data_IF_975829081180
#
_entry.id   IF_975829081180
#
_cell.length_a   1.000
_cell.length_b   1.000
_cell.length_c   1.000
_cell.angle_alpha   90.00
_cell.angle_beta   90.00
_cell.angle_gamma   90.00
#
_symmetry.space_group_name_H-M   'P 1'
#
loop_
_entity.id
_entity.type
_entity.pdbx_description
1 polymer ?
#
# COMPACT_ATOMS: atom_id res chain seq x y z
N UNK A 1 -19.82 24.67 8.07
CA UNK A 1 -20.14 23.55 6.93
C UNK A 1 -20.63 22.30 7.74
N UNK A 2 -21.69 21.47 7.18
CA UNK A 2 -21.80 20.22 8.22
C UNK A 2 -23.32 20.12 7.69
N UNK A 3 -23.73 19.30 8.71
CA UNK A 3 -25.03 18.96 8.67
C UNK A 3 -26.28 19.68 9.41
N UNK A 4 -27.27 20.50 8.99
CA UNK A 4 -27.44 21.26 9.77
C UNK A 4 -29.02 20.92 10.20
N UNK A 5 -29.38 19.49 9.78
CA UNK A 5 -30.81 18.96 9.57
C UNK A 5 -31.78 19.45 9.62
N UNK A 6 -31.65 20.82 8.78
CA UNK A 6 -33.07 21.49 8.56
C UNK A 6 -32.60 21.92 6.82
N UNK A 7 -33.71 21.82 6.14
CA UNK A 7 -34.04 22.21 4.25
C UNK A 7 -34.34 23.80 4.41
N UNK A 8 -33.93 24.51 3.64
CA UNK A 8 -33.86 26.10 3.00
C UNK A 8 -34.91 25.68 1.81
N UNK A 9 -35.52 24.74 1.37
CA UNK A 9 -36.59 24.86 0.03
C UNK A 9 -37.03 23.80 -0.12
N UNK A 10 -38.24 23.18 -0.45
CA UNK A 10 -39.05 22.08 -1.06
C UNK A 10 -38.28 21.37 -1.91
N UNK A 11 -37.57 21.74 -2.54
CA UNK A 11 -36.59 21.30 -3.69
C UNK A 11 -35.06 20.20 -3.25
N UNK A 12 -35.25 20.51 -1.94
CA UNK A 12 -34.19 20.06 -0.69
C UNK A 12 -34.72 18.58 -0.33
N UNK A 13 -35.62 18.35 -0.83
CA UNK A 13 -36.55 16.94 0.19
C UNK A 13 -37.16 16.42 -1.51
N UNK A 14 -37.21 14.95 -1.24
CA UNK A 14 -37.86 14.05 -1.82
C UNK A 14 -38.19 12.54 -1.10
N UNK A 15 -39.60 12.32 -1.51
CA UNK A 15 -40.26 10.89 -1.13
C UNK A 15 -40.96 11.44 1.04
N UNK A 16 -40.91 10.35 1.37
CA UNK A 16 -41.64 10.16 2.51
C UNK A 16 -42.64 11.39 3.12
N UNK A 17 -42.97 11.86 4.15
CA UNK A 17 -44.10 13.05 4.42
C UNK A 17 -43.98 14.03 4.40
N UNK A 18 -44.74 15.51 3.66
CA UNK A 18 -44.35 16.32 3.61
C UNK A 18 -43.92 17.27 4.61
N UNK A 19 -42.39 17.95 3.89
CA UNK A 19 -41.45 18.95 5.17
C UNK A 19 -42.66 20.44 5.83
N UNK A 20 -41.80 20.70 7.15
CA UNK A 20 -43.04 21.51 7.56
C UNK A 20 -42.39 22.85 7.15
N UNK A 21 -43.01 23.95 6.64
CA UNK A 21 -43.03 25.05 6.20
C UNK A 21 -42.41 25.87 7.26
N UNK A 22 -42.61 26.14 8.62
CA UNK A 22 -42.22 26.85 9.17
C UNK A 22 -40.72 26.75 9.60
N UNK A 23 -40.54 25.39 9.43
CA UNK A 23 -39.14 25.47 10.09
C UNK A 23 -37.91 25.63 8.98
N UNK A 24 -38.63 25.68 7.88
CA UNK A 24 -37.61 25.93 6.94
C UNK A 24 -37.57 27.14 6.62
N UNK A 25 -38.75 28.42 7.06
CA UNK A 25 -38.80 29.66 7.31
C UNK A 25 -37.82 30.33 7.98
N UNK A 26 -37.78 29.29 9.11
CA UNK A 26 -37.26 30.24 10.80
C UNK A 26 -35.77 29.33 10.16
N UNK A 27 -35.57 28.23 9.03
CA UNK A 27 -33.62 28.37 9.17
C UNK A 27 -33.44 29.54 7.98
N UNK A 28 -34.09 29.55 7.37
CA UNK A 28 -33.75 30.43 6.28
C UNK A 28 -33.51 32.33 7.14
N UNK A 29 -34.04 32.51 8.01
CA UNK A 29 -34.61 33.70 8.76
C UNK A 29 -33.09 33.60 9.73
N UNK A 30 -32.55 32.47 10.07
CA UNK A 30 -31.42 32.23 10.76
C UNK A 30 -30.23 32.10 9.57
N UNK A 31 -29.73 32.02 8.72
CA UNK A 31 -28.91 32.09 7.39
C UNK A 31 -28.62 33.74 7.47
N UNK A 32 -29.87 34.30 7.45
CA UNK A 32 -30.05 35.86 7.01
C UNK A 32 -29.80 36.98 8.10
N UNK A 33 -29.88 36.19 8.87
CA UNK A 33 -29.52 36.95 10.42
C UNK A 33 -27.77 36.97 10.51
N UNK A 34 -27.44 35.87 10.43
CA UNK A 34 -26.27 35.89 10.45
C UNK A 34 -24.83 36.17 9.38
N UNK A 35 -25.66 37.10 8.21
CA UNK A 35 -25.27 37.23 7.10
C UNK A 35 -24.71 36.32 6.23
N UNK A 36 -25.24 35.04 6.01
CA UNK A 36 -24.50 34.00 5.18
C UNK A 36 -24.77 33.70 4.24
N UNK A 37 -24.15 33.31 3.00
CA UNK A 37 -24.62 32.50 1.87
C UNK A 37 -24.28 31.82 1.42
N UNK A 38 -25.14 30.61 0.56
CA UNK A 38 -25.09 29.13 -0.04
C UNK A 38 -23.82 29.37 -0.71
N UNK A 39 -22.99 28.04 -0.10
CA UNK A 39 -21.68 28.34 -1.52
C UNK A 39 -22.02 27.51 -2.53
N UNK A 40 -23.14 26.86 -2.53
CA UNK A 40 -23.84 25.55 -3.43
C UNK A 40 -22.79 24.95 -3.61
N UNK A 41 -23.41 23.94 -3.98
CA UNK A 41 -23.34 22.56 -3.83
C UNK A 41 -23.02 21.64 -5.53
N UNK A 42 -22.23 20.98 -5.67
CA UNK A 42 -21.54 20.60 -6.90
C UNK A 42 -22.11 18.91 -6.68
N UNK A 43 -23.53 18.75 -6.91
CA UNK A 43 -24.06 17.24 -7.23
C UNK A 43 -23.21 15.68 -6.62
N UNK A 44 -24.13 14.79 -6.18
CA UNK A 44 -25.40 14.80 -6.59
C UNK A 44 -26.08 15.85 -5.07
N UNK A 45 -27.72 15.98 -5.15
CA UNK A 45 -28.28 17.21 -4.74
C UNK A 45 -28.43 16.96 -2.90
N UNK A 46 -28.96 15.66 -3.12
CA UNK A 46 -29.38 14.80 -2.03
C UNK A 46 -27.81 14.71 -1.13
N UNK A 47 -27.94 15.13 0.27
CA UNK A 47 -27.30 14.51 1.51
C UNK A 47 -27.11 13.47 2.17
N UNK A 48 -28.55 13.37 2.66
CA UNK A 48 -28.87 12.18 3.33
C UNK A 48 -29.97 11.28 2.80
N UNK A 49 -30.02 10.26 2.81
CA UNK A 49 -31.00 8.78 2.90
C UNK A 49 -31.37 8.53 3.92
N UNK A 50 -32.86 8.83 4.14
CA UNK A 50 -33.66 8.55 5.27
C UNK A 50 -34.36 7.06 4.98
N UNK A 51 -35.46 6.95 6.12
CA UNK A 51 -36.19 5.72 6.05
C UNK A 51 -36.74 5.48 4.81
N UNK A 52 -37.41 4.46 4.73
CA UNK A 52 -38.89 4.19 3.51
C UNK A 52 -39.83 3.39 4.35
N UNK A 53 -40.53 4.62 4.23
CA UNK A 53 -41.96 4.69 4.92
C UNK A 53 -42.75 3.58 3.90
N UNK A 54 -44.22 2.32 4.47
CA UNK A 54 -44.85 2.31 3.93
C UNK A 54 -45.72 3.37 3.03
N UNK A 55 -45.81 2.42 1.72
CA UNK A 55 -46.84 3.23 1.17
C UNK A 55 -45.64 4.52 0.45
N UNK A 56 -44.69 5.20 1.03
CA UNK A 56 -44.06 6.20 0.30
C UNK A 56 -42.73 5.85 -0.69
N UNK A 57 -42.31 6.49 -1.52
CA UNK A 57 -41.05 6.83 -1.76
C UNK A 57 -40.31 6.90 -0.81
N UNK A 58 -38.71 6.29 -0.90
CA UNK A 58 -37.63 6.40 0.25
C UNK A 58 -37.51 8.02 0.25
N UNK A 59 -37.15 8.28 1.88
CA UNK A 59 -37.03 9.72 2.04
C UNK A 59 -35.56 10.10 1.76
N UNK A 60 -35.30 10.92 0.84
CA UNK A 60 -33.66 11.91 1.26
C UNK A 60 -33.88 13.30 0.64
N UNK A 61 -32.88 14.09 1.82
CA UNK A 61 -32.94 15.47 1.86
C UNK A 61 -31.69 15.83 1.85
N UNK A 62 -31.05 17.64 1.63
CA UNK A 62 -30.14 17.82 1.53
C UNK A 62 -29.97 19.09 3.00
N UNK A 63 -29.33 17.65 3.43
CA UNK A 63 -29.06 18.22 5.09
C UNK A 63 -27.80 18.58 5.41
N UNK A 64 -26.51 18.30 4.45
CA UNK A 64 -25.34 19.01 4.78
C UNK A 64 -24.95 19.89 3.53
N UNK A 65 -24.94 21.25 4.59
CA UNK A 65 -24.74 22.79 3.48
C UNK A 65 -23.43 23.52 4.16
N UNK A 66 -22.75 24.41 2.96
CA UNK A 66 -21.77 25.42 3.40
C UNK A 66 -21.96 26.39 2.91
N UNK A 67 -22.38 27.53 4.07
CA UNK A 67 -22.11 28.96 4.43
C UNK A 67 -21.03 29.59 4.10
N UNK A 68 -21.05 30.72 3.87
CA UNK A 68 -19.93 31.86 3.59
C UNK A 68 -20.63 32.96 3.91
N UNK A 69 -20.05 34.00 4.97
CA UNK A 69 -20.18 35.36 4.83
C UNK A 69 -19.35 36.52 3.73
N UNK A 70 -19.65 37.47 3.75
CA UNK A 70 -18.97 38.79 2.81
C UNK A 70 -16.86 38.20 2.58
N UNK A 71 -16.43 38.08 3.94
CA UNK A 71 -15.20 37.70 3.67
C UNK A 71 -15.03 36.96 3.34
N UNK A 72 -15.21 36.02 3.27
CA UNK A 72 -15.25 34.15 2.63
C UNK A 72 -15.57 34.29 1.24
N UNK A 73 -16.39 34.98 0.89
CA UNK A 73 -16.59 34.91 -0.37
C UNK A 73 -16.07 35.96 -1.05
N UNK A 74 -15.08 37.00 -0.22
CA UNK A 74 -14.20 37.78 -1.02
C UNK A 74 -12.73 37.42 -0.89
N UNK A 75 -12.63 36.82 -0.33
CA UNK A 75 -10.72 35.53 -0.24
C UNK A 75 -11.20 34.15 -1.24
N UNK A 76 -12.09 34.04 -1.38
CA UNK A 76 -12.14 32.83 -1.71
C UNK A 76 -14.03 32.53 -2.82
N UNK A 77 -14.06 33.70 -3.93
CA UNK A 77 -14.67 33.45 -4.70
C UNK A 77 -15.32 31.93 -5.43
N UNK A 78 -14.58 31.50 -6.07
CA UNK A 78 -14.66 30.23 -6.26
C UNK A 78 -14.41 29.19 -5.49
N UNK A 79 -15.15 29.08 -3.87
CA UNK A 79 -15.30 28.46 -3.55
C UNK A 79 -16.50 27.34 -3.39
N UNK A 80 -16.56 25.98 -3.57
CA UNK A 80 -17.98 25.34 -3.29
C UNK A 80 -17.58 24.25 -2.81
N UNK A 81 -19.10 23.67 -2.40
CA UNK A 81 -19.33 22.23 -1.90
C UNK A 81 -19.01 21.10 -2.66
N UNK A 82 -18.44 20.14 -2.62
CA UNK A 82 -18.52 18.72 -3.59
C UNK A 82 -19.18 17.95 -2.89
N UNK A 83 -20.21 17.40 -3.05
CA UNK A 83 -20.85 16.26 -2.87
C UNK A 83 -20.09 15.01 -3.68
N UNK A 84 -19.86 13.84 -2.60
CA UNK A 84 -19.29 12.44 -2.82
C UNK A 84 -19.94 11.61 -3.20
N UNK A 85 -20.00 10.24 -3.79
CA UNK A 85 -21.09 9.37 -4.10
C UNK A 85 -21.26 8.82 -2.50
N UNK A 86 -22.40 8.55 -1.22
CA UNK A 86 -22.60 8.05 -0.24
C UNK A 86 -22.28 6.61 -0.44
N UNK A 87 -21.49 5.68 0.23
CA UNK A 87 -21.15 4.26 0.49
C UNK A 87 -22.01 3.43 1.40
N UNK A 88 -22.32 2.48 1.13
CA UNK A 88 -22.96 1.34 2.23
C UNK A 88 -22.76 1.63 3.82
N UNK A 89 -21.87 2.71 3.92
CA UNK A 89 -21.31 2.53 5.17
C UNK A 89 -21.81 3.89 6.31
N UNK A 90 -22.51 5.10 5.73
CA UNK A 90 -23.32 5.60 5.46
C UNK A 90 -24.43 6.56 5.46
N UNK A 91 -24.99 6.93 5.86
CA UNK A 91 -26.80 7.42 5.32
C UNK A 91 -26.49 8.89 5.17
N UNK A 92 -25.32 9.18 4.91
CA UNK A 92 -24.72 10.52 4.90
C UNK A 92 -23.81 10.46 3.57
N UNK A 93 -24.24 11.39 2.26
CA UNK A 93 -22.91 11.61 1.35
C UNK A 93 -21.84 12.79 1.93
N UNK A 94 -20.51 12.19 1.57
CA UNK A 94 -19.52 12.82 2.45
C UNK A 94 -19.58 14.31 1.58
N UNK A 95 -19.13 15.45 2.16
CA UNK A 95 -18.74 16.93 1.64
C UNK A 95 -17.41 17.62 1.52
N UNK A 96 -16.80 17.94 0.67
CA UNK A 96 -15.34 18.56 0.55
C UNK A 96 -15.65 19.69 -0.24
N UNK A 97 -15.59 20.43 0.84
CA UNK A 97 -15.42 22.41 0.09
C UNK A 97 -13.91 22.24 -0.57
N UNK A 98 -14.43 22.73 -1.95
CA UNK A 98 -13.33 22.86 -3.03
C UNK A 98 -12.83 24.87 -2.69
N UNK A 99 -11.66 24.43 -2.63
CA UNK A 99 -10.82 26.19 -2.77
C UNK A 99 -9.74 26.16 -3.80
N UNK A 100 -10.52 26.28 -4.89
CA UNK A 100 -8.84 26.84 -5.89
C UNK A 100 -8.10 26.35 -6.25
N UNK A 101 -7.26 25.57 -5.76
CA UNK A 101 -6.07 24.96 -5.78
C UNK A 101 -5.61 23.28 -6.59
N UNK A 102 -5.28 23.66 -7.58
CA UNK A 102 -4.88 22.18 -8.32
C UNK A 102 -3.41 22.46 -8.59
N UNK A 103 -3.15 21.02 -7.14
CA UNK A 103 -1.76 20.57 -7.17
C UNK A 103 -1.73 19.63 -8.70
N UNK A 104 -1.02 19.62 -9.27
CA UNK A 104 -0.67 18.76 -10.37
C UNK A 104 0.69 17.63 -9.94
N UNK A 105 -0.32 16.52 -9.63
CA UNK A 105 0.39 15.56 -9.60
C UNK A 105 1.65 14.79 -11.03
N UNK A 106 2.78 15.07 -10.83
CA UNK A 106 4.20 14.40 -11.71
C UNK A 106 4.16 12.85 -11.64
N UNK A 107 3.29 12.26 -12.24
CA UNK A 107 3.47 10.73 -12.43
C UNK A 107 5.16 9.99 -12.79
N UNK A 108 5.64 9.73 -11.92
CA UNK A 108 7.22 8.58 -11.72
C UNK A 108 6.73 7.49 -11.90
N UNK A 109 7.92 6.91 -13.15
CA UNK A 109 7.11 5.56 -13.28
C UNK A 109 7.92 4.81 -12.56
N UNK A 110 7.60 3.67 -11.59
CA UNK A 110 7.77 2.67 -10.42
C UNK A 110 7.98 1.57 -11.18
N UNK A 111 9.15 0.82 -9.67
CA UNK A 111 9.72 -0.52 -10.56
C UNK A 111 8.10 -1.49 -10.17
N UNK A 112 8.30 -2.52 -10.91
CA UNK A 112 7.36 -3.56 -10.21
C UNK A 112 7.79 -4.21 -8.83
N UNK A 113 6.53 -4.46 -7.46
CA UNK A 113 6.49 -5.17 -6.51
C UNK A 113 5.18 -5.92 -6.32
N UNK A 114 5.57 -7.27 -5.76
CA UNK A 114 4.37 -7.85 -5.67
C UNK A 114 4.05 -7.38 -4.89
N UNK A 115 2.27 -7.37 -5.10
CA UNK A 115 1.22 -6.26 -4.19
C UNK A 115 0.28 -8.15 -3.88
N UNK A 116 0.55 -8.09 -2.55
CA UNK A 116 0.05 -9.26 -1.39
C UNK A 116 -1.44 -9.25 -1.52
N UNK A 117 -2.12 -8.23 -2.15
CA UNK A 117 -3.94 -7.82 -2.57
C UNK A 117 -4.32 -9.32 -3.38
N UNK A 118 -3.02 -9.29 -4.32
CA UNK A 118 -3.38 -10.37 -5.44
C UNK A 118 -3.43 -11.99 -4.84
N UNK A 119 -3.37 -12.08 -3.70
CA UNK A 119 -3.39 -13.54 -2.88
C UNK A 119 -5.04 -13.60 -2.69
N UNK A 120 -5.90 -12.34 -2.54
CA UNK A 120 -7.25 -12.42 -2.59
C UNK A 120 -7.88 -12.59 -3.25
N UNK A 121 -7.64 -12.81 -4.27
CA UNK A 121 -8.04 -13.38 -5.63
C UNK A 121 -8.45 -14.25 -5.70
N UNK A 122 -9.38 -15.11 -6.13
CA UNK A 122 -9.99 -16.61 -5.97
C UNK A 122 -9.13 -17.48 -7.26
N UNK A 123 -8.89 -16.96 -8.19
CA UNK A 123 -8.17 -17.46 -9.50
C UNK A 123 -7.08 -17.08 -9.35
N UNK A 124 -6.10 -16.52 -8.25
CA UNK A 124 -4.53 -16.66 -8.45
C UNK A 124 -3.90 -17.63 -8.31
N UNK A 125 -4.32 -18.58 -7.53
CA UNK A 125 -3.85 -20.22 -7.39
C UNK A 125 -3.61 -20.33 -8.72
N UNK A 126 -4.63 -20.68 -9.81
CA UNK A 126 -4.86 -21.09 -11.12
C UNK A 126 -4.02 -20.52 -12.07
N UNK A 127 -3.39 -19.23 -11.72
CA UNK A 127 -3.09 -18.42 -12.30
C UNK A 127 -1.36 -18.47 -12.20
N UNK A 128 -1.03 -18.71 -11.04
CA UNK A 128 0.35 -19.04 -10.41
C UNK A 128 0.06 -20.82 -11.04
N UNK A 129 -0.31 -21.62 -11.23
CA UNK A 129 -0.11 -23.23 -11.71
C UNK A 129 -0.16 -22.98 -13.00
N UNK A 130 -0.61 -21.98 -13.94
CA UNK A 130 -0.89 -21.77 -15.13
C UNK A 130 1.17 -21.28 -15.52
N UNK A 131 1.22 -20.44 -15.05
CA UNK A 131 2.37 -19.21 -15.11
C UNK A 131 3.67 -20.04 -14.45
N UNK A 132 3.88 -21.19 -13.83
CA UNK A 132 4.89 -21.80 -12.94
C UNK A 132 5.50 -23.12 -13.92
N UNK A 133 6.72 -22.93 -14.53
CA UNK A 133 7.25 -24.13 -14.97
C UNK A 133 8.26 -24.98 -14.11
N UNK A 134 8.16 -26.28 -13.47
CA UNK A 134 8.79 -26.87 -12.57
C UNK A 134 10.22 -27.09 -12.90
N UNK A 135 10.40 -27.25 -14.52
CA UNK A 135 11.66 -27.66 -15.32
C UNK A 135 12.02 -26.39 -15.82
N UNK A 136 11.78 -25.20 -15.32
CA UNK A 136 12.55 -24.13 -15.46
C UNK A 136 13.60 -23.53 -13.83
N UNK A 137 14.57 -22.65 -14.23
CA UNK A 137 15.32 -22.54 -13.45
C UNK A 137 14.06 -21.67 -12.25
N UNK A 138 14.41 -21.12 -10.95
CA UNK A 138 13.78 -20.62 -9.85
C UNK A 138 13.74 -19.05 -10.59
N UNK A 139 14.72 -18.88 -10.83
CA UNK A 139 15.64 -17.45 -11.71
C UNK A 139 14.56 -16.77 -12.76
N UNK A 140 14.69 -17.83 -13.29
CA UNK A 140 13.62 -17.59 -14.87
C UNK A 140 12.43 -18.06 -14.46
N UNK A 141 11.39 -18.81 -13.33
CA UNK A 141 10.41 -18.60 -13.18
C UNK A 141 10.10 -17.44 -12.95
N UNK A 142 10.90 -16.71 -11.51
CA UNK A 142 10.23 -15.40 -11.12
C UNK A 142 10.36 -14.37 -11.97
N UNK A 143 11.47 -14.32 -13.02
CA UNK A 143 11.30 -13.08 -14.09
C UNK A 143 9.82 -13.10 -15.01
N UNK A 144 10.21 -14.22 -15.36
CA UNK A 144 8.70 -14.50 -16.37
C UNK A 144 7.50 -14.03 -15.13
N UNK A 145 7.26 -14.64 -14.18
CA UNK A 145 5.79 -14.58 -13.58
C UNK A 145 5.77 -12.95 -13.08
N UNK A 146 6.81 -12.20 -13.44
CA UNK A 146 6.75 -11.03 -12.99
C UNK A 146 6.63 -10.51 -14.27
N UNK A 147 6.71 -10.35 -15.17
CA UNK A 147 5.93 -10.41 -16.32
C UNK A 147 4.74 -10.69 -16.64
N UNK A 148 4.04 -12.10 -16.34
CA UNK A 148 2.94 -12.04 -16.33
C UNK A 148 1.78 -10.90 -15.31
N UNK A 149 2.09 -11.20 -14.07
CA UNK A 149 1.78 -10.54 -12.99
C UNK A 149 1.28 -8.96 -13.07
N UNK A 150 2.04 -8.42 -14.12
CA UNK A 150 2.21 -7.35 -14.53
C UNK A 150 0.92 -6.59 -15.57
N UNK A 151 0.87 -7.90 -16.28
CA UNK A 151 -0.29 -7.71 -17.42
C UNK A 151 -1.49 -8.50 -16.89
N UNK A 152 -1.27 -9.60 -15.99
CA UNK A 152 -2.75 -9.84 -15.60
C UNK A 152 -2.88 -8.85 -14.02
N UNK A 153 -2.42 -8.17 -13.34
CA UNK A 153 -2.88 -7.24 -12.64
C UNK A 153 -3.01 -5.82 -13.45
N UNK A 154 -2.81 -5.53 -14.36
CA UNK A 154 -3.47 -4.62 -15.40
C UNK A 154 -5.00 -4.93 -15.94
N UNK A 155 -4.62 -6.55 -16.60
CA UNK A 155 -5.92 -6.90 -16.80
C UNK A 155 -7.66 -6.86 -15.82
N UNK A 156 -7.25 -8.14 -14.47
CA UNK A 156 -7.96 -8.12 -13.69
C UNK A 156 -8.09 -7.21 -12.79
N UNK A 157 -7.52 -5.97 -12.16
CA UNK A 157 -7.43 -5.48 -11.15
C UNK A 157 -7.52 -3.79 -11.63
N UNK A 158 -7.04 -3.97 -12.76
CA UNK A 158 -6.20 -2.68 -13.48
C UNK A 158 -5.44 -1.93 -12.38
N UNK A 159 -5.81 -0.63 -12.38
CA UNK A 159 -4.74 0.68 -11.20
C UNK A 159 -6.33 0.30 -10.41
N UNK A 160 -6.22 0.01 -9.07
CA UNK A 160 -7.03 -0.06 -7.99
C UNK A 160 -7.85 0.69 -8.02
N UNK A 161 -6.76 1.71 -8.14
CA UNK A 161 -7.48 3.45 -7.54
C UNK A 161 -8.41 3.81 -9.18
N UNK A 162 -8.34 3.52 -10.04
CA UNK A 162 -9.18 3.71 -11.37
C UNK A 162 -10.45 2.76 -11.16
N UNK A 163 -10.57 1.33 -11.20
CA UNK A 163 -11.69 0.44 -10.33
C UNK A 163 -12.20 1.36 -9.84
N UNK A 164 -11.75 2.06 -9.06
CA UNK A 164 -12.58 2.60 -7.34
C UNK A 164 -12.99 4.10 -7.88
N UNK A 165 -12.93 4.64 -8.66
CA UNK A 165 -12.59 5.71 -9.18
C UNK A 165 -14.27 6.05 -10.22
N UNK A 166 -13.80 4.75 -11.26
CA UNK A 166 -15.03 3.99 -11.86
C UNK A 166 -16.58 4.17 -11.41
N UNK A 167 -15.89 2.76 -10.85
CA UNK A 167 -17.06 2.68 -9.50
C UNK A 167 -17.93 3.75 -8.36
N UNK A 168 -17.52 4.39 -7.96
CA UNK A 168 -17.76 5.93 -7.73
C UNK A 168 -18.36 6.82 -8.21
N UNK A 169 -17.71 6.78 -9.71
CA UNK A 169 -18.59 7.77 -10.88
C UNK A 169 -19.89 7.15 -11.36
N UNK A 170 -19.87 5.42 -11.13
CA UNK A 170 -21.07 4.70 -11.91
C UNK A 170 -22.00 5.03 -10.59
N UNK A 171 -22.29 5.23 -9.01
CA UNK A 171 -22.72 5.06 -7.92
C UNK A 171 -23.05 6.85 -7.94
N UNK A 172 -22.14 7.48 -8.12
CA UNK A 172 -22.46 9.06 -8.35
C UNK A 172 -23.14 9.12 -9.67
N UNK A 173 -23.33 8.57 -10.67
CA UNK A 173 -24.16 8.84 -11.70
C UNK A 173 -25.69 8.18 -11.04
N UNK A 174 -25.85 7.38 -10.72
CA UNK A 174 -27.13 6.65 -9.87
C UNK A 174 -27.91 7.73 -8.85
N UNK A 175 -26.87 7.98 -7.74
CA UNK A 175 -27.59 9.07 -7.30
C UNK A 175 -27.98 10.40 -7.22
N UNK A 176 -27.14 11.02 -8.52
CA UNK A 176 -27.40 12.38 -9.53
C UNK A 176 -29.02 12.05 -10.31
N UNK A 177 -29.84 10.70 -10.22
CA UNK A 177 -30.44 10.26 -11.09
C UNK A 177 -31.90 11.13 -10.65
N UNK A 178 -32.52 11.83 -11.05
CA UNK A 178 -34.28 12.01 -10.69
C UNK A 178 -34.76 11.09 -10.42
N UNK A 179 -34.72 9.75 -11.59
CA UNK A 179 -35.42 8.62 -11.10
C UNK A 179 -35.15 7.60 -9.98
N UNK A 180 -33.93 8.03 -9.31
CA UNK A 180 -33.26 6.97 -8.62
C UNK A 180 -34.18 6.62 -6.89
N UNK A 181 -34.85 7.79 -6.77
CA UNK A 181 -35.75 7.48 -5.26
C UNK A 181 -37.01 6.58 -5.98
N UNK A 182 -37.53 6.70 -7.08
CA UNK A 182 -38.72 5.64 -7.16
C UNK A 182 -38.33 4.60 -8.19
N UNK A 183 -36.88 4.09 -8.80
CA UNK A 183 -36.26 3.01 -9.00
C UNK A 183 -35.72 1.99 -8.52
N UNK A 184 -36.67 1.08 -8.58
CA UNK A 184 -35.92 -0.23 -7.97
C UNK A 184 -34.63 -0.23 -8.32
N UNK A 185 -34.71 -0.55 -9.77
CA UNK A 185 -33.84 -0.92 -10.39
C UNK A 185 -31.97 -0.39 -10.53
N UNK A 186 -32.60 0.98 -10.12
CA UNK A 186 -31.64 1.80 -9.90
C UNK A 186 -30.77 1.66 -8.47
N UNK A 187 -32.23 1.07 -7.54
CA UNK A 187 -31.28 0.92 -6.29
C UNK A 187 -31.01 -0.11 -6.03
N UNK A 188 -31.19 -1.54 -7.11
CA UNK A 188 -30.71 -2.91 -6.97
C UNK A 188 -29.13 -2.78 -8.04
N UNK A 189 -28.86 -2.30 -8.55
CA UNK A 189 -27.84 -1.40 -9.55
C UNK A 189 -26.60 -0.65 -8.34
N UNK A 190 -27.18 0.34 -7.31
CA UNK A 190 -26.18 0.34 -6.47
C UNK A 190 -25.64 -0.48 -5.61
N UNK A 191 -26.61 -0.70 -4.80
CA UNK A 191 -26.27 -2.16 -4.05
C UNK A 191 -25.34 -3.29 -4.65
N UNK A 192 -25.48 -3.44 -5.81
CA UNK A 192 -24.50 -4.39 -6.58
C UNK A 192 -23.07 -3.61 -6.57
N UNK A 193 -23.39 -2.67 -7.35
CA UNK A 193 -21.89 -1.73 -7.16
C UNK A 193 -21.08 -1.39 -5.78
N UNK A 194 -22.25 -1.18 -5.07
CA UNK A 194 -21.64 -1.17 -3.27
C UNK A 194 -20.85 -2.19 -3.21
N UNK A 195 -21.12 -3.53 -3.37
CA UNK A 195 -20.39 -4.54 -3.04
C UNK A 195 -19.08 -4.89 -3.96
N UNK A 196 -19.70 -4.84 -5.17
CA UNK A 196 -18.07 -4.71 -5.93
C UNK A 196 -17.04 -3.60 -5.19
N UNK A 197 -17.68 -2.37 -4.93
CA UNK A 197 -16.41 -1.25 -4.13
C UNK A 197 -15.80 -1.85 -3.27
N UNK A 198 -16.41 -2.22 -2.16
CA UNK A 198 -16.39 -3.44 -1.10
C UNK A 198 -14.86 -3.97 -1.47
N UNK A 199 -14.83 -4.68 -2.41
CA UNK A 199 -13.66 -5.67 -2.67
C UNK A 199 -12.44 -4.82 -3.03
N UNK A 200 -12.71 -3.77 -3.82
CA UNK A 200 -11.59 -3.13 -4.15
C UNK A 200 -11.21 -2.27 -3.27
N UNK A 201 -11.88 -1.94 -1.91
CA UNK A 201 -11.71 -1.22 -1.24
C UNK A 201 -10.73 -1.99 0.23
N UNK A 202 -11.07 -3.72 -0.10
CA UNK A 202 -10.37 -4.24 0.80
C UNK A 202 -9.07 -4.36 -0.06
N UNK A 203 -8.92 -4.50 -1.12
CA UNK A 203 -7.53 -5.05 -1.73
C UNK A 203 -6.72 -3.86 -1.92
N UNK A 204 -7.50 -2.60 -1.68
CA UNK A 204 -6.72 -1.07 -1.19
C UNK A 204 -5.94 -1.03 0.22
N UNK A 205 -6.84 -1.38 0.77
CA UNK A 205 -6.69 -1.48 2.25
C UNK A 205 -5.20 -2.83 2.69
N UNK A 206 -5.41 -3.49 1.84
CA UNK A 206 -4.43 -4.48 2.01
C UNK A 206 -2.87 -4.47 1.19
N UNK A 207 -3.01 -3.52 0.23
CA UNK A 207 -2.06 -3.15 -0.55
C UNK A 207 -1.34 -1.82 0.44
N UNK A 208 -2.10 -0.92 1.08
CA UNK A 208 -1.42 -0.42 1.72
C UNK A 208 -0.85 -0.70 3.13
N UNK A 209 -1.47 -1.64 3.41
CA UNK A 209 -1.12 -2.48 4.65
C UNK A 209 0.82 -2.58 4.43
N UNK A 210 0.47 -3.44 3.82
CA UNK A 210 2.07 -4.39 3.03
C UNK A 210 2.88 -2.93 2.86
N UNK A 211 2.79 -2.21 2.15
CA UNK A 211 3.37 -0.79 1.91
C UNK A 211 3.85 0.14 3.38
N UNK A 212 3.00 0.16 3.98
CA UNK A 212 3.12 0.63 5.48
C UNK A 212 4.02 -0.08 6.16
N UNK A 213 4.74 -1.36 6.31
CA UNK A 213 5.63 -2.08 6.82
C UNK A 213 4.80 -2.10 8.57
N UNK A 214 3.70 -1.91 8.72
CA UNK A 214 3.24 -1.90 10.33
C UNK A 214 2.73 -2.87 11.09
N UNK A 215 3.58 -3.06 12.35
CA UNK A 215 2.63 -4.31 12.66
C UNK A 215 2.12 -4.46 13.81
N UNK A 216 1.46 -2.63 14.25
CA UNK A 216 0.19 -2.89 14.84
C UNK A 216 -1.07 -2.28 14.52
N UNK A 217 -1.99 -3.12 14.05
CA UNK A 217 -3.48 -2.73 14.16
C UNK A 217 -4.32 -2.25 14.95
N UNK A 218 -3.59 -1.01 15.80
CA UNK A 218 -4.11 -0.58 17.60
C UNK A 218 -5.55 0.74 16.73
N UNK A 219 -5.47 0.97 15.67
CA UNK A 219 -6.70 1.75 15.67
C UNK A 219 -8.10 0.71 15.01
N UNK A 220 -8.94 0.86 15.10
CA UNK A 220 -10.12 -0.17 14.61
C UNK A 220 -10.59 1.35 13.86
N UNK A 221 -10.73 1.40 12.57
CA UNK A 221 -11.43 1.32 11.11
C UNK A 221 -10.73 1.29 9.78
N UNK A 222 -10.94 1.40 9.11
CA UNK A 222 -10.50 0.69 8.14
C UNK A 222 -9.01 1.71 7.56
N UNK A 223 -8.09 1.89 8.12
CA UNK A 223 -7.29 2.63 8.30
C UNK A 223 -6.13 2.51 7.18
N UNK A 224 -6.44 3.00 5.82
CA UNK A 224 -6.24 3.65 4.95
C UNK A 224 -5.15 4.85 4.81
N UNK A 225 -6.07 5.82 5.60
CA UNK A 225 -5.43 7.02 5.52
C UNK A 225 -4.11 7.30 6.85
N UNK A 226 -3.73 6.22 7.95
CA UNK A 226 -3.20 5.95 8.66
C UNK A 226 -1.81 5.28 7.38
N UNK A 227 -2.22 4.62 7.21
CA UNK A 227 -1.01 3.47 6.34
C UNK A 227 -0.26 4.39 5.44
N UNK A 228 -1.27 5.72 4.67
CA UNK A 228 -0.63 6.42 3.08
C UNK A 228 -0.02 7.58 4.51
N UNK A 229 -0.53 7.84 5.77
CA UNK A 229 0.29 8.97 6.24
C UNK A 229 1.42 8.70 6.87
N UNK A 230 1.63 7.31 7.43
CA UNK A 230 2.96 6.61 7.43
C UNK A 230 3.67 6.29 6.44
N UNK A 231 3.39 5.85 5.25
CA UNK A 231 4.01 5.42 4.32
C UNK A 231 4.97 6.74 3.52
N UNK A 232 3.84 7.96 3.66
CA UNK A 232 4.35 9.34 3.36
C UNK A 232 5.30 9.84 3.66
N UNK A 233 5.23 10.21 5.66
CA UNK A 233 6.05 10.29 6.60
C UNK A 233 7.32 9.64 6.20
N UNK A 234 7.20 8.33 6.24
CA UNK A 234 8.52 7.40 5.83
C UNK A 234 9.10 7.79 4.46
N UNK A 235 8.37 8.27 3.53
CA UNK A 235 9.03 8.15 2.04
C UNK A 235 9.94 9.85 2.10
N UNK A 236 9.08 10.52 2.86
CA UNK A 236 9.46 12.43 3.15
C UNK A 236 11.12 11.96 3.97
N UNK A 237 11.29 10.97 4.93
CA UNK A 237 12.41 10.84 5.65
C UNK A 237 13.08 10.29 4.96
N UNK A 238 13.28 9.34 4.29
CA UNK A 238 14.14 8.05 3.53
C UNK A 238 14.34 9.21 1.82
N UNK A 239 13.60 10.26 1.55
CA UNK A 239 14.35 11.08 0.42
C UNK A 239 15.78 11.73 0.85
N UNK A 240 16.37 11.07 0.01
CA UNK A 240 17.95 12.07 -0.36
C UNK A 240 17.74 12.87 -1.14
N UNK A 241 18.03 14.27 -0.77
CA UNK A 241 18.04 15.25 -1.81
C UNK A 241 19.33 15.89 -2.33
N UNK A 242 20.19 15.58 -0.97
CA UNK A 242 21.32 16.06 -1.16
C UNK A 242 21.71 15.81 -0.13
N UNK A 243 23.34 15.29 -0.23
CA UNK A 243 24.29 15.53 0.75
C UNK A 243 25.51 15.70 0.61
N UNK A 244 26.53 15.87 1.55
CA UNK A 244 27.57 16.44 1.22
C UNK A 244 29.30 15.51 1.20
N UNK A 245 29.84 15.81 0.27
CA UNK A 245 31.29 15.13 0.06
C UNK A 245 32.03 15.18 0.84
N UNK A 246 33.39 15.08 0.55
CA UNK A 246 34.22 14.68 1.39
C UNK A 246 35.21 15.61 2.20
N UNK A 247 34.73 16.74 0.84
CA UNK A 247 35.37 18.16 0.99
C UNK A 247 34.20 19.10 1.77
N UNK A 248 33.15 18.65 1.80
CA UNK A 248 31.97 19.44 2.39
C UNK A 248 31.16 19.97 1.84
N UNK A 249 31.20 19.74 0.18
CA UNK A 249 30.84 20.54 -0.91
C UNK A 249 29.13 19.86 -0.89
N UNK A 250 28.06 20.43 -0.87
CA UNK A 250 26.94 19.80 -1.21
C UNK A 250 26.54 19.37 -2.82
N UNK A 251 26.46 17.81 -2.95
CA UNK A 251 26.28 17.41 -4.11
C UNK A 251 24.12 17.07 -3.90
N UNK A 252 23.74 17.69 -5.03
CA UNK A 252 22.39 17.21 -5.46
C UNK A 252 21.84 16.78 -7.04
N UNK A 253 23.00 16.43 -7.42
CA UNK A 253 22.90 15.69 -9.06
C UNK A 253 22.82 14.39 -8.44
N UNK A 254 21.74 13.62 -9.48
CA UNK A 254 21.20 12.48 -8.80
C UNK A 254 22.43 11.06 -9.10
N UNK A 255 22.89 11.22 -10.00
CA UNK A 255 23.77 10.47 -11.08
C UNK A 255 25.54 10.32 -10.01
N UNK A 256 25.66 11.89 -9.82
CA UNK A 256 27.11 12.27 -8.74
C UNK A 256 26.65 11.31 -7.15
N UNK A 257 25.20 11.36 -6.40
CA UNK A 257 24.72 11.31 -5.30
C UNK A 257 25.06 9.93 -5.33
N UNK A 258 24.74 9.15 -6.68
CA UNK A 258 24.49 7.61 -6.30
C UNK A 258 26.40 7.34 -6.10
N UNK A 259 27.00 7.70 -7.11
CA UNK A 259 28.14 7.47 -7.51
C UNK A 259 29.04 7.55 -5.80
N UNK A 260 28.79 9.05 -4.91
CA UNK A 260 29.43 9.53 -3.99
C UNK A 260 29.11 8.28 -2.65
N UNK A 261 28.08 7.45 -2.89
CA UNK A 261 27.17 6.14 -2.18
C UNK A 261 28.07 4.94 -2.59
N UNK A 262 28.32 5.03 -3.66
CA UNK A 262 28.43 3.39 -4.23
C UNK A 262 30.09 3.64 -3.91
N UNK A 263 30.72 4.51 -3.97
CA UNK A 263 32.33 4.81 -3.55
C UNK A 263 32.21 4.75 -1.86
N UNK A 264 32.04 5.38 -1.13
CA UNK A 264 31.94 5.32 0.17
C UNK A 264 31.70 3.95 0.83
N UNK A 265 30.77 2.95 0.12
CA UNK A 265 30.46 1.81 1.02
C UNK A 265 31.66 0.87 -0.08
N UNK A 266 31.75 1.29 -0.92
CA UNK A 266 33.21 0.45 -1.94
C UNK A 266 34.41 0.50 -0.61
N UNK A 267 34.87 1.25 -0.30
CA UNK A 267 35.56 1.87 0.48
C UNK A 267 35.89 1.26 2.09
N UNK A 268 34.56 1.15 2.75
CA UNK A 268 33.94 0.46 4.26
C UNK A 268 34.00 -1.11 3.89
N UNK A 269 34.02 -1.94 2.58
CA UNK A 269 34.02 -2.85 2.17
C UNK A 269 34.98 -3.65 1.48
N UNK A 270 36.07 -2.81 1.59
CA UNK A 270 37.53 -3.37 0.80
C UNK A 270 37.72 -4.48 1.71
N UNK A 271 38.44 -5.34 1.22
CA UNK A 271 39.09 -5.99 1.90
C UNK A 271 40.38 -5.46 2.84
N UNK A 272 40.58 -5.69 4.25
CA UNK A 272 41.74 -5.45 4.25
C UNK A 272 42.89 -6.15 4.70
N UNK A 273 43.90 -6.32 4.29
CA UNK A 273 45.14 -6.66 4.38
C UNK A 273 45.35 -7.55 5.57
N UNK A 274 44.36 -8.74 6.38
CA UNK A 274 44.75 -9.07 7.38
C UNK A 274 46.32 -10.03 7.72
N UNK A 275 46.87 -9.75 8.03
CA UNK A 275 48.58 -10.33 8.77
C UNK A 275 48.13 -11.13 9.65
N UNK A 276 48.24 -12.54 8.91
CA UNK A 276 47.32 -13.63 9.77
C UNK A 276 48.30 -13.99 11.07
N UNK A 277 47.60 -13.69 12.23
CA UNK A 277 48.27 -13.75 13.37
C UNK A 277 47.48 -14.83 13.87
N UNK A 278 48.05 -15.88 13.47
CA UNK A 278 47.29 -17.45 13.86
C UNK A 278 47.85 -18.27 15.50
N UNK A 279 48.12 -16.89 16.51
CA UNK A 279 47.44 -17.66 17.71
C UNK A 279 46.94 -18.04 18.27
N UNK A 280 46.66 -19.59 17.74
CA UNK A 280 46.10 -20.47 18.61
C UNK A 280 46.19 -20.61 19.98
N UNK A 281 45.63 -20.58 21.20
CA UNK A 281 46.21 -20.27 22.32
C UNK A 281 45.04 -21.01 23.18
N UNK A 282 44.99 -21.61 24.27
CA UNK A 282 44.44 -22.31 24.66
C UNK A 282 42.99 -21.20 25.21
N UNK A 283 43.07 -20.22 24.90
CA UNK A 283 41.63 -19.62 25.27
C UNK A 283 41.53 -19.39 23.70
N UNK A 284 41.63 -19.80 23.29
CA UNK A 284 40.93 -19.65 21.31
C UNK A 284 39.33 -20.50 21.65
N UNK A 285 38.93 -20.26 20.33
CA UNK A 285 37.61 -20.75 20.17
C UNK A 285 37.78 -22.34 20.37
N UNK A 286 36.59 -22.72 21.07
CA UNK A 286 36.45 -24.05 21.61
C UNK A 286 36.58 -25.00 20.48
N UNK A 287 36.69 -26.49 20.75
CA UNK A 287 37.15 -27.21 19.19
C UNK A 287 35.86 -27.66 19.03
N UNK A 288 35.26 -27.66 17.56
CA UNK A 288 33.98 -28.27 17.70
C UNK A 288 34.06 -29.63 17.63
N UNK A 289 32.89 -29.79 18.56
CA UNK A 289 32.79 -31.06 18.92
C UNK A 289 32.42 -32.20 17.53
N UNK A 290 32.84 -33.42 17.64
CA UNK A 290 32.92 -34.75 16.60
C UNK A 290 31.24 -34.42 15.74
N UNK A 291 30.57 -34.70 16.96
CA UNK A 291 28.59 -34.89 16.59
C UNK A 291 28.31 -33.39 15.82
N UNK A 292 28.96 -32.36 16.44
CA UNK A 292 28.55 -31.05 15.75
C UNK A 292 29.00 -31.34 14.19
N UNK A 293 29.87 -31.30 14.08
CA UNK A 293 31.03 -31.40 12.88
C UNK A 293 30.32 -32.96 11.56
N UNK A 294 29.68 -33.74 12.50
CA UNK A 294 28.88 -35.20 11.74
C UNK A 294 27.58 -34.27 11.23
N UNK A 295 26.71 -32.97 12.16
CA UNK A 295 25.28 -32.82 11.55
C UNK A 295 25.40 -31.62 10.75
N UNK A 296 26.60 -30.87 10.68
CA UNK A 296 26.92 -29.82 9.60
C UNK A 296 27.49 -30.36 8.20
N UNK A 297 27.71 -31.95 8.02
CA UNK A 297 27.75 -32.56 6.63
C UNK A 297 26.28 -33.62 6.28
N UNK A 298 25.42 -33.32 7.46
CA UNK A 298 24.40 -34.06 6.90
C UNK A 298 23.21 -33.38 5.75
N UNK A 299 22.63 -34.22 4.66
CA UNK A 299 22.19 -33.53 3.70
C UNK A 299 20.98 -32.72 3.87
N UNK A 300 21.10 -31.54 3.70
CA UNK A 300 19.37 -30.79 4.13
C UNK A 300 18.58 -31.19 3.64
N UNK A 301 17.41 -31.32 4.25
CA UNK A 301 16.17 -31.79 4.07
C UNK A 301 15.06 -30.92 3.52
N UNK A 302 14.36 -31.14 2.63
CA UNK A 302 13.43 -30.24 2.15
C UNK A 302 12.25 -29.63 3.24
N UNK A 303 12.13 -30.27 4.51
CA UNK A 303 11.43 -30.02 5.36
C UNK A 303 12.16 -28.98 6.47
N UNK A 304 13.57 -28.93 6.29
CA UNK A 304 14.69 -27.87 7.33
C UNK A 304 14.36 -27.09 6.42
N UNK A 305 14.78 -26.93 5.06
CA UNK A 305 14.30 -25.61 3.96
C UNK A 305 12.56 -24.87 4.28
N UNK A 306 11.53 -25.66 4.41
CA UNK A 306 11.00 -25.30 4.58
C UNK A 306 10.43 -24.23 5.50
N UNK A 307 10.74 -25.00 7.25
CA UNK A 307 10.70 -25.02 8.21
C UNK A 307 11.70 -23.16 8.34
N UNK A 308 12.94 -23.63 7.54
CA UNK A 308 13.62 -22.30 7.42
C UNK A 308 12.80 -20.63 6.79
N UNK A 309 12.24 -21.25 5.76
CA UNK A 309 11.57 -20.40 5.22
C UNK A 309 10.08 -19.62 5.34
N UNK A 310 9.59 -20.52 6.71
CA UNK A 310 8.24 -20.37 6.96
C UNK A 310 8.27 -19.54 8.55
N UNK A 311 10.02 -19.82 9.33
CA UNK A 311 10.12 -18.52 9.89
C UNK A 311 10.39 -17.15 9.66
N UNK A 312 10.09 -16.93 8.41
CA UNK A 312 10.49 -15.53 8.07
C UNK A 312 9.05 -14.36 8.07
N UNK A 313 8.75 -13.53 8.54
CA UNK A 313 7.94 -12.43 8.19
C UNK A 313 7.57 -12.50 6.97
N UNK A 314 5.92 -12.52 6.63
CA UNK A 314 5.62 -12.95 5.74
C UNK A 314 5.41 -11.64 4.94
N UNK A 315 5.67 -10.06 5.47
CA UNK A 315 5.50 -8.92 4.94
C UNK A 315 6.60 -8.32 4.84
N UNK A 316 7.68 -8.93 5.07
CA UNK A 316 9.48 -8.37 4.76
C UNK A 316 9.88 -7.61 3.38
N UNK A 317 10.81 -6.83 3.06
CA UNK A 317 11.01 -6.37 1.94
C UNK A 317 11.49 -7.38 0.96
N UNK A 318 11.39 -7.44 0.25
CA UNK A 318 12.28 -8.68 -1.21
C UNK A 318 13.19 -7.46 -1.40
N UNK A 319 14.03 -8.67 -1.82
CA UNK A 319 15.42 -8.38 -2.62
C UNK A 319 14.73 -8.03 -4.37
N UNK A 320 16.32 -8.23 -4.90
CA UNK A 320 16.31 -7.85 -6.64
C UNK A 320 15.32 -8.68 -7.57
N UNK A 321 14.55 -9.61 -6.63
CA UNK A 321 13.29 -10.86 -7.05
C UNK A 321 12.33 -9.70 -6.79
N UNK A 322 11.82 -9.27 -6.01
CA UNK A 322 10.67 -8.85 -5.99
C UNK A 322 9.53 -9.53 -5.54
N UNK A 323 10.12 -10.52 -4.81
CA UNK A 323 8.53 -11.13 -4.49
C UNK A 323 9.01 -11.76 -2.68
N UNK A 324 7.98 -11.17 -1.63
CA UNK A 324 8.14 -11.11 -0.24
C UNK A 324 7.92 -12.30 -0.13
N UNK A 325 8.02 -12.92 1.65
CA UNK A 325 8.01 -14.29 1.72
C UNK A 325 6.87 -14.88 1.73
N UNK A 326 6.08 -14.13 2.12
CA UNK A 326 4.16 -14.24 1.68
C UNK A 326 4.02 -15.02 0.26
N UNK A 327 4.33 -14.50 -0.51
CA UNK A 327 4.84 -15.31 -1.79
C UNK A 327 4.76 -16.76 -2.02
N UNK A 328 6.46 -16.91 -1.20
CA UNK A 328 6.76 -18.37 -1.25
C UNK A 328 5.94 -19.16 -0.20
N UNK A 329 5.40 -18.87 0.92
CA UNK A 329 4.42 -19.36 1.64
C UNK A 329 3.00 -19.37 1.39
N UNK A 330 2.48 -18.68 0.51
CA UNK A 330 1.15 -18.92 0.36
C UNK A 330 1.09 -19.98 -0.91
N UNK A 331 2.36 -19.90 -1.54
CA UNK A 331 2.26 -20.89 -3.11
C UNK A 331 3.82 -22.31 -3.05
N UNK A 332 3.59 -22.35 -1.64
CA UNK A 332 4.61 -23.57 -1.07
C UNK A 332 4.31 -24.66 -2.36
N UNK A 333 3.62 -25.38 -2.43
CA UNK A 333 2.97 -26.14 -3.33
C UNK A 333 3.41 -26.50 -4.93
N UNK A 334 3.64 -25.06 -5.03
CA UNK A 334 4.20 -25.10 -6.48
C UNK A 334 5.40 -24.74 -6.41
N UNK A 335 6.23 -23.87 -5.48
CA UNK A 335 7.42 -23.25 -6.52
C UNK A 335 8.09 -24.15 -5.54
N UNK A 336 8.08 -24.74 -4.04
CA UNK A 336 8.98 -25.00 -2.99
C UNK A 336 9.72 -26.20 -3.10
N UNK A 337 9.40 -26.69 -4.47
CA UNK A 337 10.43 -27.51 -4.87
C UNK A 337 11.68 -27.08 -5.73
N UNK A 338 11.74 -25.56 -6.01
CA UNK A 338 12.36 -24.74 -6.82
C UNK A 338 13.08 -24.32 -5.57
N UNK A 339 12.57 -24.00 -4.45
CA UNK A 339 13.71 -23.38 -3.35
C UNK A 339 14.32 -24.03 -2.75
N UNK A 340 13.94 -25.45 -2.48
CA UNK A 340 15.17 -26.84 -2.03
C UNK A 340 16.05 -26.75 -3.00
N UNK A 341 15.30 -27.23 -4.51
CA UNK A 341 16.76 -27.37 -5.29
C UNK A 341 17.83 -25.95 -5.40
N UNK A 342 17.16 -25.12 -5.35
CA UNK A 342 18.32 -23.86 -5.41
C UNK A 342 19.44 -23.93 -4.07
N UNK A 343 18.75 -24.19 -3.04
CA UNK A 343 18.92 -24.03 -1.71
C UNK A 343 20.22 -25.11 -1.71
N UNK A 344 20.30 -26.51 -2.11
CA UNK A 344 20.45 -27.91 -1.93
C UNK A 344 21.70 -27.58 -3.16
N UNK A 345 21.87 -26.88 -4.38
CA UNK A 345 22.62 -26.65 -5.34
C UNK A 345 23.66 -25.62 -4.55
N UNK A 346 23.62 -24.39 -3.75
CA UNK A 346 24.85 -23.81 -3.27
C UNK A 346 25.22 -24.70 -2.27
N UNK A 347 24.33 -25.23 -1.55
CA UNK A 347 25.62 -25.98 -0.16
C UNK A 347 26.42 -27.05 -0.86
N UNK A 348 25.90 -27.65 -2.36
CA UNK A 348 27.12 -29.00 -2.49
C UNK A 348 27.82 -27.94 -3.82
N UNK A 349 28.05 -26.29 -3.82
CA UNK A 349 28.83 -26.13 -4.47
C UNK A 349 28.53 -26.16 -5.96
N UNK A 350 27.37 -26.37 -6.22
CA UNK A 350 26.91 -26.50 -7.95
C UNK A 350 26.01 -25.14 -8.56
N UNK A 351 26.16 -24.22 -7.56
CA UNK A 351 26.04 -22.56 -7.91
C UNK A 351 26.84 -22.06 -7.01
N UNK A 352 26.83 -20.96 -7.50
CA UNK A 352 27.84 -19.43 -6.69
C UNK A 352 27.39 -18.95 -5.98
N UNK A 353 27.76 -18.50 -4.81
CA UNK A 353 27.20 -17.81 -3.52
C UNK A 353 27.07 -16.09 -4.47
N UNK A 354 28.35 -15.94 -5.80
CA UNK A 354 28.18 -14.71 -6.07
C UNK A 354 27.31 -14.34 -7.37
N UNK A 355 26.26 -15.60 -7.82
CA UNK A 355 25.19 -15.21 -8.75
C UNK A 355 24.12 -15.54 -7.73
N UNK A 356 24.01 -15.99 -6.76
CA UNK A 356 23.11 -15.74 -5.88
C UNK A 356 22.74 -15.02 -4.92
N UNK A 357 23.67 -14.18 -4.10
CA UNK A 357 23.91 -12.88 -3.56
C UNK A 357 23.48 -11.81 -4.23
N UNK A 358 22.28 -11.61 -5.11
CA UNK A 358 21.83 -10.26 -5.48
C UNK A 358 21.39 -9.90 -5.03
N UNK A 359 21.79 -8.49 -4.42
CA UNK A 359 21.00 -7.41 -3.23
C UNK A 359 20.67 -6.04 -4.20
N UNK A 360 19.91 -5.50 -3.53
CA UNK A 360 19.66 -4.01 -3.61
C UNK A 360 19.79 -3.34 -2.37
N UNK A 361 20.84 -2.18 -2.20
CA UNK A 361 21.41 -2.05 -1.58
C UNK A 361 19.97 -0.39 -1.41
N UNK A 362 19.79 -0.45 0.13
CA UNK A 362 18.60 0.54 0.79
C UNK A 362 19.76 1.45 1.89
N UNK A 363 18.99 2.56 1.63
CA UNK A 363 19.84 3.45 2.80
C UNK A 363 18.42 3.76 3.82
N UNK A 364 19.09 3.77 4.78
CA UNK A 364 18.10 3.89 6.09
C UNK A 364 18.97 4.99 7.23
N UNK A 365 18.02 5.86 7.06
CA UNK A 365 18.62 7.19 8.38
C UNK A 365 18.84 6.68 9.79
N UNK A 366 20.19 6.76 10.41
CA UNK A 366 20.48 6.74 11.30
C UNK A 366 19.94 7.69 12.48
N UNK A 367 19.79 8.51 12.33
CA UNK A 367 19.04 10.58 12.49
C UNK A 367 18.80 10.83 12.23
N UNK A 368 18.15 11.85 12.34
CA UNK A 368 17.28 13.27 11.82
C UNK A 368 18.22 14.21 11.22
N UNK A 369 18.24 14.81 10.28
CA UNK A 369 19.25 15.83 9.68
C UNK A 369 20.83 15.00 8.92
N UNK A 370 20.31 14.36 8.02
CA UNK A 370 21.17 13.97 7.32
C UNK A 370 22.34 14.68 6.19
N UNK A 371 23.23 15.13 6.63
CA UNK A 371 24.49 15.55 5.42
C UNK A 371 25.12 14.61 5.09
N UNK A 372 25.72 13.41 5.59
CA UNK A 372 26.95 12.64 5.05
C UNK A 372 26.67 11.36 4.93
N UNK A 373 27.22 10.83 3.86
CA UNK A 373 26.48 8.97 3.53
C UNK A 373 26.73 8.17 4.96
N UNK A 374 27.75 7.93 5.72
CA UNK A 374 28.22 7.58 6.92
C UNK A 374 26.82 7.47 8.14
N UNK A 375 26.07 8.67 8.04
CA UNK A 375 24.80 8.83 8.97
C UNK A 375 23.74 7.86 8.65
N UNK A 376 23.79 7.25 7.23
CA UNK A 376 23.49 6.09 6.63
C UNK A 376 23.51 4.66 7.27
N UNK A 377 22.32 3.99 7.44
CA UNK A 377 22.67 2.46 7.77
C UNK A 377 22.74 1.72 6.02
N UNK A 378 23.08 1.14 5.53
CA UNK A 378 23.28 0.72 4.45
C UNK A 378 22.13 -0.75 5.36
N UNK A 379 21.20 -0.98 4.20
CA UNK A 379 21.41 -2.58 4.65
C UNK A 379 21.01 -3.14 2.78
N UNK A 380 21.32 -4.58 2.82
CA UNK A 380 21.20 -5.17 1.78
C UNK A 380 19.81 -6.20 1.96
N UNK A 381 19.46 -5.42 0.78
CA UNK A 381 17.63 -6.78 0.60
C UNK A 381 18.38 -7.77 -0.35
N UNK A 382 18.45 -8.75 0.54
CA UNK A 382 19.19 -10.15 -0.44
C UNK A 382 17.66 -10.62 -0.75
N UNK A 383 17.71 -11.56 -2.03
CA UNK A 383 16.64 -12.35 -2.25
C UNK A 383 15.87 -13.28 -1.51
N UNK A 384 14.40 -13.48 -1.32
CA UNK A 384 14.36 -14.23 -0.61
C UNK A 384 14.58 -15.80 -0.05
N UNK A 385 14.78 -16.46 -1.46
CA UNK A 385 15.89 -17.87 -1.72
C UNK A 385 17.06 -17.63 -0.98
N UNK A 386 17.64 -16.66 -0.72
CA UNK A 386 18.99 -16.11 -0.99
C UNK A 386 18.92 -16.26 1.30
N UNK A 387 17.96 -15.48 1.72
CA UNK A 387 17.71 -15.47 3.02
C UNK A 387 17.33 -16.70 3.48
N UNK A 388 16.77 -17.70 2.58
CA UNK A 388 16.31 -19.22 3.15
C UNK A 388 17.98 -19.39 3.47
N UNK A 389 18.81 -19.74 2.45
CA UNK A 389 19.86 -20.06 2.68
C UNK A 389 20.88 -19.73 3.70
N UNK A 390 21.33 -18.14 4.17
CA UNK A 390 21.44 -17.88 5.28
C UNK A 390 20.70 -18.21 6.56
N UNK A 391 19.42 -18.18 6.69
CA UNK A 391 18.79 -19.08 8.05
C UNK A 391 19.03 -20.44 8.27
N UNK A 392 18.83 -21.04 7.25
CA UNK A 392 19.16 -22.99 7.67
C UNK A 392 20.79 -22.96 7.88
N UNK A 393 21.39 -22.14 7.51
CA UNK A 393 22.84 -21.91 7.89
C UNK A 393 22.72 -21.43 9.86
N UNK A 394 22.83 -20.47 9.52
CA UNK A 394 21.87 -20.23 11.27
C UNK A 394 21.43 -21.50 11.58
N UNK A 395 20.35 -21.82 11.74
CA UNK A 395 19.55 -23.20 12.50
C UNK A 395 20.53 -23.99 12.38
N UNK A 396 21.71 -24.55 11.56
CA UNK A 396 22.42 -25.71 11.62
C UNK A 396 23.53 -25.11 12.41
N UNK A 397 24.24 -24.01 13.29
CA UNK A 397 24.78 -22.96 13.53
C UNK A 397 24.36 -22.84 15.34
N UNK A 398 23.59 -22.28 15.24
CA UNK A 398 22.74 -22.05 16.78
C UNK A 398 22.46 -23.57 17.59
N UNK A 399 23.47 -23.74 17.95
CA UNK A 399 23.43 -24.54 19.02
C UNK A 399 24.03 -24.04 20.79
#
# INVERSE_FOLDING_TARGET
>A
MGDFNDISSFDEWVGGRNGNPRRMRWFCDQINFCGLCDLGAVSPRMTWKGPKLPGCARLYECLDKAFGNSMLLQTMPDSFLKVLPRTQFSDHNPIILSVGFKISDRRVKKPFRFEAMWLLHDNFTDFIDANWCVQDHLETNLDNLQFQLKEWNREVFGLVEKRKADLLARINGIQKSKSYPFSNFLYNLERQLQRELEEVLRAEEFKWFQKSRTTWVSKCDRNTRFYHLSTNIQRKRSRIIALKDGSGNWVEDEDTLKSLVVTHFKQIYQEEVVTDCNLITNFSFPTVLDDRLQNLGLVLSDEEIKQALFSMGPFKAPGDDRFPPVFFQANWSKVGLDICSFVKKLFNGSLSVKEANKTLITLIPKKDNLEYVHQFRHISLCSVHYKCVTKVLCNTLDF
#
